data_IF_420985935160
#
_entry.id   IF_420985935160
#
_cell.length_a   1.000
_cell.length_b   1.000
_cell.length_c   1.000
_cell.angle_alpha   90.00
_cell.angle_beta   90.00
_cell.angle_gamma   90.00
#
_symmetry.space_group_name_H-M   'P 1'
#
loop_
_entity.id
_entity.type
_entity.pdbx_description
1 polymer ?
#
# COMPACT_ATOMS: atom_id res chain seq x y z
N UNK A 1 -14.18 5.85 -16.95
CA UNK A 1 -13.70 4.76 -17.78
C UNK A 1 -12.19 4.45 -18.34
N UNK A 2 -11.58 3.72 -17.66
CA UNK A 2 -9.83 3.64 -18.19
C UNK A 2 -9.86 2.24 -19.14
N UNK A 3 -8.70 1.53 -19.74
CA UNK A 3 -8.26 1.07 -20.55
C UNK A 3 -6.94 0.27 -19.78
N UNK A 4 -6.66 -0.27 -20.30
CA UNK A 4 -5.40 -1.18 -19.99
C UNK A 4 -3.91 -0.71 -20.05
N UNK A 5 -4.12 0.48 -21.49
CA UNK A 5 -3.49 1.30 -21.70
C UNK A 5 -3.13 2.36 -20.34
N UNK A 6 -4.07 2.23 -19.42
CA UNK A 6 -4.02 3.69 -18.55
C UNK A 6 -3.50 2.88 -16.81
N UNK A 7 -3.34 1.68 -17.05
CA UNK A 7 -2.90 1.03 -16.33
C UNK A 7 -1.31 1.40 -15.17
N UNK A 8 -1.54 1.16 -14.14
CA UNK A 8 -0.49 2.09 -13.45
C UNK A 8 -0.70 1.75 -11.76
N UNK A 9 0.48 1.56 -11.03
CA UNK A 9 1.00 1.11 -9.87
C UNK A 9 -0.13 2.16 -8.91
N UNK A 10 -1.01 1.63 -8.02
CA UNK A 10 -1.61 2.52 -7.22
C UNK A 10 -3.14 3.43 -7.40
N UNK A 11 -3.56 2.56 -8.81
CA UNK A 11 -5.02 2.83 -9.45
C UNK A 11 -5.70 1.78 -8.91
N UNK A 12 -7.06 2.92 -8.48
CA UNK A 12 -8.10 1.67 -7.64
C UNK A 12 -9.08 1.36 -8.74
N UNK A 13 -9.47 0.11 -8.64
CA UNK A 13 -10.68 -0.25 -9.72
C UNK A 13 -11.85 -1.04 -8.87
N UNK A 14 -12.74 -1.29 -9.78
CA UNK A 14 -13.97 -2.29 -9.63
C UNK A 14 -13.40 -3.24 -10.17
N UNK A 15 -13.69 -4.27 -9.57
CA UNK A 15 -13.12 -5.96 -9.71
C UNK A 15 -13.82 -6.18 -9.17
N UNK A 16 -15.15 -7.33 -10.07
CA UNK A 16 -16.41 -8.41 -9.51
C UNK A 16 -16.99 -7.80 -8.64
N UNK A 17 -17.61 -6.29 -8.50
CA UNK A 17 -18.22 -5.41 -7.79
C UNK A 17 -17.68 -4.88 -6.21
N UNK A 18 -15.89 -5.43 -6.11
CA UNK A 18 -15.38 -4.88 -5.29
C UNK A 18 -14.27 -3.92 -5.35
N UNK A 19 -13.42 -3.43 -4.50
CA UNK A 19 -12.57 -2.26 -4.87
C UNK A 19 -11.05 -3.26 -4.52
N UNK A 20 -10.25 -2.80 -5.60
CA UNK A 20 -9.40 -3.55 -5.58
C UNK A 20 -8.00 -2.39 -5.81
N UNK A 21 -6.74 -2.07 -5.48
CA UNK A 21 -5.79 -1.40 -6.43
C UNK A 21 -4.74 -2.21 -7.10
N UNK A 22 -4.24 -1.61 -7.92
CA UNK A 22 -3.08 -2.45 -8.48
C UNK A 22 -2.05 -2.34 -7.87
N UNK A 23 -1.29 -3.24 -7.56
CA UNK A 23 0.42 -3.00 -7.17
C UNK A 23 0.86 -3.12 -8.08
N UNK A 24 0.80 -4.04 -8.84
CA UNK A 24 2.01 -4.47 -10.16
C UNK A 24 1.44 -4.53 -11.49
N UNK A 25 1.70 -4.62 -12.05
CA UNK A 25 1.87 -4.19 -13.69
C UNK A 25 2.66 -5.08 -14.61
N UNK A 26 2.38 -5.37 -16.12
CA UNK A 26 3.14 -5.66 -16.97
C UNK A 26 2.48 -5.92 -18.13
N UNK A 27 3.01 -5.05 -19.38
CA UNK A 27 2.73 -5.37 -20.20
C UNK A 27 3.38 -6.37 -21.20
N UNK A 28 2.28 -7.30 -21.65
CA UNK A 28 3.08 -8.61 -22.65
C UNK A 28 2.46 -8.31 -23.84
N UNK A 29 3.41 -8.39 -24.88
CA UNK A 29 3.36 -8.40 -26.65
C UNK A 29 4.00 -9.90 -27.06
N UNK A 30 3.07 -10.49 -26.92
CA UNK A 30 3.82 -12.09 -27.35
C UNK A 30 3.85 -12.06 -29.10
N UNK A 31 5.29 -12.85 -29.41
CA UNK A 31 5.36 -12.84 -30.77
C UNK A 31 3.93 -13.12 -31.97
N UNK A 32 3.23 -13.97 -31.23
CA UNK A 32 1.93 -14.96 -31.45
C UNK A 32 0.68 -14.27 -30.53
N UNK A 33 -0.03 -14.04 -30.62
CA UNK A 33 -1.40 -14.10 -30.23
C UNK A 33 -1.89 -12.49 -29.83
N UNK A 34 -2.73 -12.46 -29.03
CA UNK A 34 -3.00 -11.06 -28.34
C UNK A 34 -1.93 -10.63 -27.63
N UNK A 35 -2.00 -9.00 -27.24
CA UNK A 35 -0.74 -8.72 -26.30
C UNK A 35 -2.27 -8.42 -24.96
N UNK A 36 -1.55 -8.83 -23.35
CA UNK A 36 -2.44 -8.26 -22.89
C UNK A 36 -1.48 -8.08 -21.52
N UNK A 37 -2.14 -7.54 -20.58
CA UNK A 37 -1.64 -6.53 -19.48
C UNK A 37 -2.01 -7.97 -17.93
N UNK A 38 -0.66 -8.53 -17.71
CA UNK A 38 -0.67 -9.18 -16.32
C UNK A 38 -0.71 -7.89 -15.16
N UNK A 39 -1.26 -8.24 -14.00
CA UNK A 39 -1.99 -7.39 -12.71
C UNK A 39 -1.65 -8.08 -11.56
N UNK A 40 -1.12 -7.25 -10.86
CA UNK A 40 -1.08 -7.96 -9.78
C UNK A 40 -2.12 -7.00 -8.64
N UNK A 41 -3.42 -7.45 -7.97
CA UNK A 41 -3.99 -6.36 -7.31
C UNK A 41 -4.51 -7.03 -5.77
N UNK A 42 -4.59 -6.06 -5.49
CA UNK A 42 -5.40 -6.33 -3.68
C UNK A 42 -6.57 -5.75 -3.96
N UNK A 43 -7.44 -6.62 -2.86
CA UNK A 43 -8.51 -6.07 -2.55
C UNK A 43 -8.53 -5.20 -1.55
N UNK A 44 -9.24 -4.19 -1.48
CA UNK A 44 -9.31 -2.80 -0.42
C UNK A 44 -9.89 -3.13 0.93
N UNK A 45 -10.85 -4.13 0.89
CA UNK A 45 -11.83 -4.67 1.70
C UNK A 45 -11.41 -5.68 2.93
N UNK A 46 -10.64 -7.03 2.15
CA UNK A 46 -9.70 -8.21 2.95
C UNK A 46 -8.52 -7.92 2.79
N UNK A 47 -8.02 -7.45 2.00
CA UNK A 47 -6.38 -6.67 1.75
C UNK A 47 -5.62 -8.29 1.24
N UNK A 48 -6.37 -9.18 0.94
CA UNK A 48 -6.25 -10.16 -0.22
C UNK A 48 -5.67 -9.72 -1.64
N UNK A 49 -4.23 -10.43 -2.20
CA UNK A 49 -3.47 -10.00 -3.16
C UNK A 49 -4.21 -11.53 -4.10
N UNK A 50 -4.47 -10.89 -5.58
CA UNK A 50 -4.60 -11.93 -6.84
C UNK A 50 -3.83 -11.32 -7.64
N UNK A 51 -3.74 -12.36 -8.89
CA UNK A 51 -3.34 -12.05 -10.23
C UNK A 51 -4.35 -12.19 -10.97
N UNK A 52 -4.57 -11.30 -11.88
CA UNK A 52 -5.70 -11.07 -12.77
C UNK A 52 -4.95 -10.83 -13.97
N UNK A 53 -5.69 -11.02 -15.03
CA UNK A 53 -4.45 -10.79 -16.91
C UNK A 53 -6.16 -10.19 -17.31
N UNK A 54 -5.56 -8.88 -17.82
CA UNK A 54 -6.45 -8.07 -18.51
C UNK A 54 -6.12 -8.47 -20.20
N UNK A 55 -6.98 -8.76 -21.12
CA UNK A 55 -6.59 -8.26 -22.66
C UNK A 55 -6.67 -7.63 -22.57
N UNK A 56 -5.79 -6.90 -23.61
CA UNK A 56 -5.44 -5.80 -23.86
C UNK A 56 -7.00 -4.68 -24.68
N UNK A 57 -6.84 -3.39 -24.87
CA UNK A 57 -7.79 -2.47 -24.82
C UNK A 57 -9.30 -3.14 -24.12
N UNK A 58 -8.97 -3.66 -22.75
CA UNK A 58 -10.12 -4.28 -21.97
C UNK A 58 -10.50 -3.20 -20.90
N UNK A 59 -11.79 -2.62 -21.04
CA UNK A 59 -12.61 -1.49 -20.44
C UNK A 59 -12.41 -1.84 -18.96
N UNK A 60 -11.62 -0.94 -18.56
CA UNK A 60 -11.43 -0.83 -16.63
C UNK A 60 -12.45 0.31 -16.02
N UNK A 61 -12.97 -0.32 -14.80
CA UNK A 61 -13.68 0.93 -14.10
C UNK A 61 -12.75 1.47 -13.40
N UNK A 62 -12.90 2.38 -13.36
CA UNK A 62 -11.93 3.12 -11.84
C UNK A 62 -12.97 3.39 -10.70
N UNK A 63 -11.88 3.65 -9.58
CA UNK A 63 -13.08 4.49 -8.30
C UNK A 63 -12.31 5.52 -7.88
N UNK A 64 -13.18 6.29 -7.67
CA UNK A 64 -12.46 7.72 -7.57
C UNK A 64 -11.92 7.59 -5.76
N UNK A 65 -11.11 7.90 -5.39
CA UNK A 65 -9.75 7.30 -4.17
C UNK A 65 -9.75 8.99 -3.86
N UNK A 66 -9.93 9.41 -2.55
CA UNK A 66 -9.43 10.15 -2.07
C UNK A 66 -9.03 10.22 -1.04
N UNK A 67 -7.82 10.74 -0.58
CA UNK A 67 -6.69 10.93 0.50
C UNK A 67 -7.11 11.51 1.55
N UNK A 68 -7.70 11.12 2.95
CA UNK A 68 -7.52 11.90 4.02
C UNK A 68 -6.63 11.60 5.42
N UNK A 69 -6.00 12.80 5.90
CA UNK A 69 -5.05 13.02 6.66
C UNK A 69 -5.47 12.50 7.60
N UNK A 70 -4.99 11.41 8.55
CA UNK A 70 -5.13 10.70 9.66
C UNK A 70 -4.15 9.90 10.48
N UNK A 71 -4.10 10.42 11.92
CA UNK A 71 -2.84 10.16 13.45
C UNK A 71 -2.89 8.80 13.54
N UNK A 72 -1.96 7.90 12.94
CA UNK A 72 -1.87 6.81 14.05
C UNK A 72 -1.93 6.30 15.27
N UNK A 73 -3.23 6.33 16.16
CA UNK A 73 -2.61 6.09 17.50
C UNK A 73 -2.02 5.41 18.45
N UNK A 74 -2.36 4.15 17.93
CA UNK A 74 -1.78 2.81 18.64
C UNK A 74 -2.60 1.64 18.12
N UNK A 75 -2.01 0.02 18.53
CA UNK A 75 -2.05 -0.98 18.09
C UNK A 75 -2.49 -1.78 19.29
N UNK A 76 -3.97 -2.61 19.23
CA UNK A 76 -4.05 -3.53 20.21
C UNK A 76 -3.53 -4.79 20.18
N UNK A 77 -2.84 -4.99 19.18
CA UNK A 77 -2.39 -6.42 19.02
C UNK A 77 -3.41 -7.13 17.63
N UNK A 78 -3.80 -6.51 17.53
CA UNK A 78 -5.33 -7.10 16.46
C UNK A 78 -5.50 -5.96 15.39
N UNK A 79 -5.71 -5.20 15.85
CA UNK A 79 -6.45 -3.60 14.91
C UNK A 79 -5.44 -2.72 15.41
N UNK A 80 -5.32 -1.42 14.43
CA UNK A 80 -4.82 -0.17 14.29
C UNK A 80 -5.86 0.43 14.13
N UNK A 81 -5.44 1.50 15.22
CA UNK A 81 -6.64 3.04 15.44
C UNK A 81 -6.05 3.74 14.96
N UNK A 82 -6.81 5.11 14.19
CA UNK A 82 -5.97 6.24 13.61
C UNK A 82 -7.51 6.99 14.06
N UNK A 83 -6.88 8.33 14.05
CA UNK A 83 -8.09 9.37 14.50
C UNK A 83 -7.51 10.43 13.29
N UNK A 84 -8.69 11.21 12.55
CA UNK A 84 -8.93 12.66 11.83
C UNK A 84 -8.25 13.65 12.89
N UNK A 85 -7.43 14.46 12.93
CA UNK A 85 -6.82 15.30 14.13
C UNK A 85 -7.53 16.94 13.53
N UNK A 86 -8.68 16.42 12.68
CA UNK A 86 -9.93 18.17 12.61
C UNK A 86 -10.68 17.85 13.61
N UNK A 87 -11.35 16.69 13.02
CA UNK A 87 -12.41 16.42 13.72
C UNK A 87 -12.47 15.24 14.79
N UNK A 88 -11.47 14.82 14.86
CA UNK A 88 -11.44 14.11 16.04
C UNK A 88 -11.95 12.52 16.00
N UNK A 89 -12.88 11.94 14.75
CA UNK A 89 -13.04 11.17 14.07
C UNK A 89 -12.45 9.65 14.04
N UNK A 90 -12.53 8.77 15.09
CA UNK A 90 -11.73 7.27 14.76
C UNK A 90 -12.07 5.93 13.78
N UNK A 91 -11.41 5.79 12.96
CA UNK A 91 -11.36 4.47 12.35
C UNK A 91 -10.07 3.33 12.67
N UNK A 92 -10.68 2.19 12.97
CA UNK A 92 -9.83 1.46 13.18
C UNK A 92 -9.93 -0.02 11.57
N UNK A 93 -8.23 -0.22 11.64
CA UNK A 93 -8.44 -1.27 10.40
C UNK A 93 -7.56 -2.68 10.92
N UNK A 94 -7.76 -3.55 10.13
CA UNK A 94 -7.20 -4.65 10.20
C UNK A 94 -5.71 -4.51 9.58
N UNK A 95 -4.56 -5.20 10.04
CA UNK A 95 -3.10 -4.59 9.64
C UNK A 95 -3.26 -5.04 8.30
N UNK A 96 -3.59 -6.00 7.77
CA UNK A 96 -3.81 -6.21 5.31
C UNK A 96 -4.08 -5.32 4.75
N UNK A 97 -4.98 -4.14 5.88
CA UNK A 97 -5.63 -2.98 5.11
C UNK A 97 -4.27 -1.87 5.19
N UNK A 98 -3.21 -2.48 5.37
CA UNK A 98 -1.56 -1.18 5.92
C UNK A 98 -0.93 -1.53 5.28
N UNK A 99 -0.45 -0.71 4.45
CA UNK A 99 1.03 -1.13 3.45
C UNK A 99 2.23 -1.17 4.09
N UNK A 100 2.55 -0.56 5.23
CA UNK A 100 3.68 -0.96 5.82
C UNK A 100 3.66 -0.90 6.77
N UNK A 101 2.77 -1.79 7.97
CA UNK A 101 2.37 -1.86 9.21
C UNK A 101 3.28 -1.49 10.22
N UNK A 102 4.35 -2.51 9.87
CA UNK A 102 5.79 -2.76 10.68
C UNK A 102 6.66 -0.95 10.86
N UNK A 103 6.33 0.09 10.15
CA UNK A 103 7.09 0.87 10.18
C UNK A 103 6.21 2.26 10.84
N UNK A 104 4.77 1.84 11.55
CA UNK A 104 4.21 2.71 12.11
C UNK A 104 4.74 3.22 13.71
N UNK A 105 4.50 3.65 13.86
CA UNK A 105 5.00 4.83 15.01
C UNK A 105 3.55 5.55 15.76
N UNK A 106 3.19 5.50 17.39
CA UNK A 106 2.46 6.16 17.71
C UNK A 106 2.74 7.83 17.36
N UNK A 107 1.96 8.44 16.88
CA UNK A 107 1.40 9.21 16.20
C UNK A 107 2.14 10.19 15.12
N UNK A 108 2.07 8.72 14.18
CA UNK A 108 2.75 9.00 12.79
C UNK A 108 1.12 9.58 11.81
N UNK A 109 1.81 10.89 10.74
CA UNK A 109 0.50 10.79 9.87
C UNK A 109 0.56 10.12 9.10
N UNK A 110 -0.76 9.61 8.72
CA UNK A 110 -0.74 8.19 7.33
C UNK A 110 -2.07 8.80 6.71
N UNK A 111 -1.89 8.28 5.62
CA UNK A 111 -3.38 8.36 4.61
C UNK A 111 -4.47 7.67 4.41
N UNK A 112 -5.82 7.85 5.05
CA UNK A 112 -6.50 6.87 4.79
C UNK A 112 -7.43 7.22 3.36
N UNK A 113 -7.93 5.56 2.51
CA UNK A 113 -8.06 5.83 1.45
C UNK A 113 -9.65 6.17 1.35
N UNK A 114 -10.12 6.80 1.11
CA UNK A 114 -11.35 6.72 1.17
C UNK A 114 -12.09 6.42 -0.34
N UNK A 115 -13.58 5.70 -0.40
CA UNK A 115 -13.78 5.81 -2.07
C UNK A 115 -15.18 6.80 -1.61
N UNK A 116 -14.53 7.85 -2.88
CA UNK A 116 -15.50 9.02 -2.80
C UNK A 116 -16.87 9.13 -2.62
N UNK A 117 -17.30 8.45 -3.48
CA UNK A 117 -18.56 8.03 -3.86
C UNK A 117 -19.84 7.54 -2.52
N UNK A 118 -19.05 6.83 -2.05
CA UNK A 118 -19.34 6.52 -0.90
C UNK A 118 -18.97 6.65 0.16
N UNK A 119 -18.01 7.47 0.77
CA UNK A 119 -17.61 8.12 1.80
C UNK A 119 -17.14 7.29 3.30
N UNK A 120 -16.49 5.71 2.33
CA UNK A 120 -16.11 4.68 3.49
C UNK A 120 -14.91 4.65 2.87
N UNK A 121 -13.92 4.70 4.38
CA UNK A 121 -12.55 4.33 4.49
C UNK A 121 -12.38 2.50 3.78
N UNK A 122 -11.13 2.80 2.96
CA UNK A 122 -11.00 1.37 2.92
C UNK A 122 -9.54 0.85 3.09
N UNK A 123 -8.47 2.15 2.87
CA UNK A 123 -7.30 1.70 3.59
C UNK A 123 -6.39 2.46 4.03
N UNK A 124 -4.97 2.12 4.71
CA UNK A 124 -4.02 3.10 4.68
C UNK A 124 -2.99 2.89 4.14
N UNK A 125 -2.39 4.06 3.45
CA UNK A 125 -1.00 4.41 2.91
C UNK A 125 -0.20 5.05 4.15
N UNK A 126 1.23 5.07 4.25
CA UNK A 126 2.57 5.56 4.88
C UNK A 126 2.67 6.09 3.92
N UNK A 127 2.54 7.76 4.45
CA UNK A 127 3.86 8.72 3.32
C UNK A 127 5.18 7.91 2.61
N UNK A 128 5.55 8.20 1.47
CA UNK A 128 6.85 7.50 1.17
C UNK A 128 7.75 7.68 1.59
N UNK A 129 8.09 8.42 2.19
CA UNK A 129 9.52 8.44 3.10
C UNK A 129 8.75 8.55 4.56
N UNK A 130 9.74 8.08 5.58
CA UNK A 130 9.76 8.37 6.93
C UNK A 130 10.92 8.30 7.81
N UNK A 131 10.89 9.01 8.92
CA UNK A 131 12.08 9.18 9.83
C UNK A 131 11.80 8.60 10.84
N UNK A 132 12.29 7.63 10.86
CA UNK A 132 12.96 6.58 11.85
C UNK A 132 13.87 6.58 12.78
N UNK A 133 13.52 6.51 14.30
CA UNK A 133 14.92 6.53 15.14
C UNK A 133 15.12 4.83 14.71
N UNK A 134 16.87 4.71 14.83
CA UNK A 134 17.30 3.42 14.99
C UNK A 134 17.32 3.22 16.32
N UNK A 135 16.77 1.79 16.79
CA UNK A 135 16.80 1.56 18.13
C UNK A 135 18.02 0.26 18.42
N UNK A 136 18.41 -0.37 17.26
CA UNK A 136 19.57 -1.46 16.91
C UNK A 136 20.21 -1.55 15.66
N UNK A 137 21.42 -1.56 15.46
CA UNK A 137 21.99 -1.97 14.46
C UNK A 137 23.20 -2.48 14.42
N UNK A 138 23.30 -3.41 13.76
CA UNK A 138 24.65 -4.58 14.12
C UNK A 138 25.73 -4.06 13.51
N UNK A 139 26.68 -4.82 13.84
CA UNK A 139 28.51 -4.49 14.25
C UNK A 139 28.43 -4.42 13.12
N UNK A 140 29.08 -3.37 11.93
CA UNK A 140 30.24 -3.80 11.23
C UNK A 140 31.93 -3.95 10.94
N UNK A 141 31.93 -4.78 10.18
CA UNK A 141 33.22 -5.79 10.78
C UNK A 141 33.84 -4.30 9.89
N UNK A 142 35.08 -4.06 10.69
CA UNK A 142 36.20 -3.07 10.26
C UNK A 142 37.08 -3.80 9.42
N UNK A 143 37.59 -3.18 7.70
CA UNK A 143 38.69 -4.03 7.14
C UNK A 143 37.06 -4.95 5.82
N UNK A 144 35.91 -4.37 6.08
CA UNK A 144 35.23 -5.93 5.04
C UNK A 144 35.45 -4.43 3.45
N UNK A 145 36.06 -5.01 2.70
CA UNK A 145 36.40 -4.35 1.47
C UNK A 145 34.97 -4.20 0.32
N UNK A 146 34.21 -4.65 0.71
CA UNK A 146 32.52 -4.74 -0.31
C UNK A 146 32.43 -2.90 -0.33
N UNK A 147 32.37 -2.36 -1.91
CA UNK A 147 32.32 -1.33 -2.00
C UNK A 147 30.08 -0.79 -1.72
N UNK A 148 30.22 -1.75 -1.61
CA UNK A 148 28.04 -1.92 -1.12
C UNK A 148 27.65 -2.93 0.40
N UNK A 149 29.02 -2.59 0.97
CA UNK A 149 28.61 -2.73 2.83
C UNK A 149 27.43 -2.57 2.60
N UNK A 150 26.58 -3.34 3.20
CA UNK A 150 25.22 -3.21 3.81
C UNK A 150 25.09 -3.92 5.14
N UNK A 151 24.02 -3.18 6.13
CA UNK A 151 23.59 -3.98 7.42
C UNK A 151 22.22 -3.38 7.78
N UNK A 152 21.59 -4.62 8.52
CA UNK A 152 20.08 -4.30 9.57
C UNK A 152 20.48 -3.84 10.49
N UNK A 153 19.11 -2.62 10.26
CA UNK A 153 19.02 -2.27 11.45
C UNK A 153 17.50 -2.20 11.79
N UNK A 154 17.63 -2.01 13.20
CA UNK A 154 16.02 -2.13 13.77
C UNK A 154 15.63 -0.72 13.92
N UNK A 155 14.41 -0.33 13.63
CA UNK A 155 13.88 0.89 14.01
C UNK A 155 12.80 1.31 14.55
N UNK A 156 12.24 2.48 14.95
CA UNK A 156 11.46 2.23 16.05
C UNK A 156 10.17 1.54 15.23
N UNK A 157 9.11 1.28 16.47
CA UNK A 157 8.08 0.42 15.66
C UNK A 157 8.60 -1.49 15.09
N UNK A 158 9.81 -1.61 15.34
CA UNK A 158 10.16 -2.95 15.00
C UNK A 158 10.60 -3.29 14.00
N UNK A 159 10.53 -2.65 12.67
CA UNK A 159 11.04 -3.19 11.43
C UNK A 159 12.30 -2.81 11.42
N UNK A 160 12.64 -4.08 10.35
CA UNK A 160 13.86 -4.17 10.34
C UNK A 160 14.20 -3.79 8.63
N UNK A 161 15.35 -2.86 7.91
CA UNK A 161 15.58 -2.10 7.25
C UNK A 161 17.16 -2.62 6.78
#
# INVERSE_FOLDING_TARGET
>A
MASTSDIKNGMCINFNGQPYQIIEFLHVKPGKGAAFVRTKIKNLETGRVLDNTFPAGAKIETIDIENRQYQFLYNDGSDYHFMNTENYEQLTFAKELINAPDFLVDGMMCYVLFHASENRAMAVELPRTVNLKVTYSEPTVKGNTSSNAMKTVTVEGGAQV
#
